data_IF_237071017779
#
_entry.id   IF_237071017779
#
_cell.length_a   1.000
_cell.length_b   1.000
_cell.length_c   1.000
_cell.angle_alpha   90.00
_cell.angle_beta   90.00
_cell.angle_gamma   90.00
#
_symmetry.space_group_name_H-M   'P 1'
#
loop_
_entity.id
_entity.type
_entity.pdbx_description
1 polymer ?
#
# COMPACT_ATOMS: atom_id res chain seq x y z
N UNK A 1 -6.98 5.99 -14.23
CA UNK A 1 -6.70 6.35 -13.08
C UNK A 1 -6.78 4.72 -12.21
N UNK A 2 -5.67 4.68 -11.27
CA UNK A 2 -5.91 2.96 -10.80
C UNK A 2 -6.47 2.77 -9.69
N UNK A 3 -6.80 1.52 -9.69
CA UNK A 3 -7.53 0.83 -8.50
C UNK A 3 -6.90 0.53 -6.97
N UNK A 4 -5.80 0.22 -7.39
CA UNK A 4 -4.59 0.04 -6.73
C UNK A 4 -4.19 1.11 -5.44
N UNK A 5 -4.12 1.03 -4.37
CA UNK A 5 -3.80 1.98 -3.14
C UNK A 5 -2.98 1.32 -2.70
N UNK A 6 -1.71 1.81 -2.11
CA UNK A 6 -0.68 1.68 -1.28
C UNK A 6 -0.17 2.74 -0.48
N UNK A 7 -0.57 2.42 0.70
CA UNK A 7 -0.70 3.57 2.09
C UNK A 7 1.01 3.33 2.41
N UNK A 8 2.04 3.98 2.30
CA UNK A 8 3.32 4.34 2.63
C UNK A 8 3.23 5.09 4.04
N UNK A 9 4.75 4.96 4.13
CA UNK A 9 5.62 6.34 4.32
C UNK A 9 6.51 6.54 4.17
N UNK A 10 7.53 7.36 4.86
CA UNK A 10 8.87 7.95 4.24
C UNK A 10 9.90 6.68 5.10
N UNK A 11 10.83 6.14 4.74
CA UNK A 11 12.14 5.67 5.38
C UNK A 11 11.35 3.95 5.72
N UNK A 12 10.59 3.71 4.95
CA UNK A 12 9.62 2.06 5.23
C UNK A 12 10.07 0.93 3.89
N UNK A 13 10.74 0.32 4.59
CA UNK A 13 11.87 -1.07 3.21
C UNK A 13 10.64 -1.46 2.82
N UNK A 14 9.66 -1.98 3.64
CA UNK A 14 8.77 -2.90 2.76
C UNK A 14 7.24 -2.40 2.11
N UNK A 15 7.73 -0.81 2.54
CA UNK A 15 6.75 0.19 1.57
C UNK A 15 7.05 -0.04 0.61
N UNK A 16 8.70 0.15 0.30
CA UNK A 16 9.69 0.31 -1.17
C UNK A 16 9.59 -1.20 -1.96
N UNK A 17 9.68 -2.04 -1.12
CA UNK A 17 9.53 -3.46 -1.63
C UNK A 17 8.27 -3.51 -2.17
N UNK A 18 7.11 -3.28 -1.65
CA UNK A 18 5.52 -3.74 -2.37
C UNK A 18 5.51 -2.63 -3.64
N UNK A 19 5.96 -1.27 -3.86
CA UNK A 19 6.14 -0.80 -4.71
C UNK A 19 6.87 -1.37 -5.72
N UNK A 20 7.90 -1.53 -5.39
CA UNK A 20 8.83 -1.97 -6.29
C UNK A 20 8.27 -3.32 -7.10
N UNK A 21 7.46 -4.29 -6.35
CA UNK A 21 7.01 -5.28 -6.99
C UNK A 21 5.94 -5.34 -8.03
N UNK A 22 4.68 -4.00 -7.49
CA UNK A 22 3.94 -3.63 -8.28
C UNK A 22 5.02 -2.95 -9.73
N UNK A 23 5.64 -2.47 -9.70
CA UNK A 23 6.44 -2.01 -10.91
C UNK A 23 6.66 -2.75 -11.87
N UNK A 24 7.50 -3.52 -11.63
CA UNK A 24 7.93 -4.86 -11.97
C UNK A 24 6.96 -5.62 -12.62
N UNK A 25 5.69 -5.83 -11.90
CA UNK A 25 4.72 -6.42 -12.91
C UNK A 25 3.81 -5.53 -14.03
N UNK A 26 4.21 -4.33 -13.57
CA UNK A 26 3.53 -3.28 -14.44
C UNK A 26 2.12 -3.48 -14.53
N UNK A 27 1.84 -2.96 -12.98
CA UNK A 27 0.71 -2.63 -12.10
C UNK A 27 0.89 -1.18 -11.93
N UNK A 28 -0.39 -0.61 -12.18
CA UNK A 28 -0.29 0.82 -11.72
C UNK A 28 -1.32 0.79 -10.47
N UNK A 29 -0.39 1.80 -9.24
CA UNK A 29 -1.08 2.17 -8.20
C UNK A 29 -1.02 3.37 -7.78
N UNK A 30 -1.73 3.93 -6.82
CA UNK A 30 -1.66 5.29 -6.20
C UNK A 30 -1.30 5.23 -5.19
N UNK A 31 0.25 5.81 -4.52
CA UNK A 31 0.64 5.99 -3.69
C UNK A 31 0.00 7.04 -2.22
N UNK A 32 -0.38 6.24 -1.11
CA UNK A 32 -0.85 7.62 -0.28
C UNK A 32 0.24 7.79 0.87
N UNK A 33 0.98 8.55 0.96
CA UNK A 33 2.15 8.31 1.53
C UNK A 33 2.09 9.60 2.72
N UNK A 34 1.84 8.85 3.87
CA UNK A 34 1.38 9.74 5.10
C UNK A 34 2.63 10.61 6.13
N UNK A 35 3.93 10.41 5.16
CA UNK A 35 4.50 11.17 5.88
C UNK A 35 5.02 12.98 5.00
N UNK A 36 3.99 12.50 3.87
CA UNK A 36 3.64 14.24 3.00
C UNK A 36 2.41 14.55 3.46
N UNK A 37 2.22 16.26 3.21
CA UNK A 37 1.37 16.69 3.86
C UNK A 37 -0.54 16.60 3.29
N UNK A 38 -0.46 15.70 2.23
CA UNK A 38 -1.38 15.24 1.49
C UNK A 38 -2.81 14.21 2.33
N UNK A 39 -1.87 13.26 2.43
CA UNK A 39 -2.58 12.23 3.49
C UNK A 39 -1.59 12.21 4.70
N UNK A 40 -2.86 11.43 5.82
CA UNK A 40 -2.26 11.71 7.20
C UNK A 40 -2.37 10.25 7.54
N UNK A 41 -1.82 9.81 9.47
CA UNK A 41 -1.98 8.70 9.62
C UNK A 41 -3.46 8.54 10.12
N UNK A 42 -4.20 9.53 10.27
CA UNK A 42 -5.60 9.15 10.24
C UNK A 42 -6.24 9.21 9.15
N UNK A 43 -5.72 9.29 7.88
CA UNK A 43 -6.49 8.89 6.71
C UNK A 43 -6.62 7.72 6.34
N UNK A 44 -5.53 6.92 6.86
CA UNK A 44 -5.25 5.51 6.38
C UNK A 44 -5.91 4.49 7.91
N UNK A 45 -5.91 5.25 8.71
CA UNK A 45 -6.27 4.48 9.92
C UNK A 45 -8.53 4.11 9.75
N UNK A 46 -8.88 5.10 8.84
CA UNK A 46 -10.28 5.45 8.17
C UNK A 46 -10.40 3.50 7.31
N UNK A 47 -10.09 3.87 5.94
CA UNK A 47 -9.03 2.87 5.28
C UNK A 47 -8.98 1.82 6.06
N UNK A 48 -8.18 1.31 7.27
CA UNK A 48 -7.87 0.40 7.82
C UNK A 48 -7.51 0.56 9.49
N UNK A 49 -9.00 -0.01 10.36
CA UNK A 49 -8.89 0.95 11.37
C UNK A 49 -7.50 0.25 12.45
N UNK A 50 -7.12 -1.15 12.11
CA UNK A 50 -6.80 -2.01 12.48
C UNK A 50 -4.66 -1.69 12.56
N UNK A 51 -4.63 -0.71 11.34
CA UNK A 51 -3.42 -1.09 10.88
C UNK A 51 -2.34 -0.83 11.94
N UNK A 52 -1.01 -1.64 11.96
CA UNK A 52 0.12 -0.73 13.13
C UNK A 52 1.31 -0.44 11.76
N UNK A 53 1.13 -1.17 10.60
CA UNK A 53 2.53 -1.26 10.53
C UNK A 53 1.96 -0.72 8.97
N UNK A 54 3.18 -0.44 8.00
CA UNK A 54 2.94 -0.05 6.36
C UNK A 54 3.60 -1.10 5.75
N UNK A 55 3.62 -1.18 4.21
CA UNK A 55 2.53 -0.74 3.79
C UNK A 55 1.01 -1.21 4.08
N UNK A 56 -0.01 -1.06 3.47
CA UNK A 56 -0.97 -0.85 3.42
C UNK A 56 -1.90 -0.71 2.35
N UNK A 57 -2.40 -1.95 1.40
CA UNK A 57 -2.30 -2.42 0.35
C UNK A 57 -3.89 -2.67 -0.10
N UNK A 58 -4.75 -1.78 -1.11
CA UNK A 58 -5.71 -1.90 -1.75
C UNK A 58 -5.97 -2.58 -3.14
N UNK A 59 -6.74 -3.86 -3.56
CA UNK A 59 -6.84 -3.64 -4.97
C UNK A 59 -8.39 -3.37 -4.99
N UNK A 60 -8.81 -2.31 -5.60
CA UNK A 60 -10.23 -1.57 -5.39
C UNK A 60 -10.79 -1.92 -4.08
N UNK A 61 -11.76 -2.46 -3.96
CA UNK A 61 -12.18 -2.41 -2.62
C UNK A 61 -11.68 -3.50 -1.72
N UNK A 62 -11.18 -4.70 -2.64
CA UNK A 62 -10.23 -4.95 -1.50
C UNK A 62 -9.26 -5.39 -0.76
N UNK A 63 -8.89 -5.48 0.15
CA UNK A 63 -7.87 -5.10 1.31
C UNK A 63 -7.08 -6.42 1.25
N UNK A 64 -6.13 -5.84 1.00
CA UNK A 64 -4.62 -6.97 0.84
C UNK A 64 -3.73 -7.09 2.34
N UNK A 65 -3.47 -6.23 2.28
CA UNK A 65 -2.93 -6.20 3.67
C UNK A 65 -1.60 -5.92 3.49
N UNK A 66 -0.07 -6.37 3.85
CA UNK A 66 0.94 -5.89 3.72
C UNK A 66 1.64 -6.47 2.79
N UNK A 67 3.56 -6.24 2.53
CA UNK A 67 4.17 -6.70 1.66
C UNK A 67 4.06 -8.05 1.77
N UNK A 68 3.83 -8.92 2.38
CA UNK A 68 4.01 -10.63 2.62
C UNK A 68 2.21 -11.01 1.62
N UNK A 69 1.22 -10.64 2.24
CA UNK A 69 -0.11 -10.49 1.64
C UNK A 69 -0.01 -10.34 -0.05
N UNK A 70 0.23 -9.42 -0.14
CA UNK A 70 0.57 -8.47 -1.74
C UNK A 70 1.60 -9.70 -2.28
N UNK A 71 2.51 -10.67 -1.61
CA UNK A 71 2.96 -11.20 -2.67
C UNK A 71 2.61 -12.69 -3.04
N UNK A 72 1.59 -12.97 -1.67
CA UNK A 72 0.76 -14.35 -1.49
C UNK A 72 -0.25 -13.82 -2.92
N UNK A 73 -1.18 -12.64 -2.93
CA UNK A 73 -1.84 -12.41 -3.68
C UNK A 73 -1.55 -12.02 -5.34
N UNK A 74 -0.20 -11.57 -5.48
CA UNK A 74 0.29 -12.08 -7.27
C UNK A 74 1.05 -13.17 -7.40
N UNK A 75 1.26 -14.30 -6.55
CA UNK A 75 1.83 -15.20 -6.88
C UNK A 75 0.64 -16.33 -7.63
N UNK A 76 1.08 -16.70 -8.86
CA UNK A 76 0.40 -17.46 -9.53
C UNK A 76 0.02 -19.08 -8.80
#
# INVERSE_FOLDING_TARGET
MSDVVVWSKDACFYCQMAKNVLELKSIEFEERNISLNKWSRADMLEAVPDAKTLPQIFFGDEYIGGFTELQKYLKD
#
